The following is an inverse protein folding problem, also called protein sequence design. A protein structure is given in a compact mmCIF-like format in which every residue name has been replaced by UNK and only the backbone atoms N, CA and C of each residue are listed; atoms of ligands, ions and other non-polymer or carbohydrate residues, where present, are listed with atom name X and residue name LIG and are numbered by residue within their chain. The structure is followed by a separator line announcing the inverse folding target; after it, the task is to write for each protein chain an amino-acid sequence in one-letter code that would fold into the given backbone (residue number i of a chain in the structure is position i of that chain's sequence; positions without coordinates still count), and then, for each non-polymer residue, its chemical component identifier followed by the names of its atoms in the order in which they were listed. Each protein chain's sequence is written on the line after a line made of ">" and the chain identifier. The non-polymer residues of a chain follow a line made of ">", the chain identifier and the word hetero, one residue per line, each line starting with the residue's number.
data_IF_989016457451
#
_entry.id   IF_989016457451
#
_cell.length_a   1.000
_cell.length_b   1.000
_cell.length_c   1.000
_cell.angle_alpha   90.00
_cell.angle_beta   90.00
_cell.angle_gamma   90.00
#
_symmetry.space_group_name_H-M   'P 1'
#
loop_
_entity.id
_entity.type
_entity.pdbx_description
1 polymer ?
#
# COMPACT_ATOMS: atom_id res chain seq x y z
N UNK A 1 12.01 16.07 4.11
CA UNK A 1 12.15 14.43 4.22
C UNK A 1 12.43 14.16 3.05
N UNK A 2 13.61 12.85 2.57
CA UNK A 2 13.69 12.68 0.93
C UNK A 2 12.84 11.54 0.85
N UNK A 3 11.98 11.47 -0.19
CA UNK A 3 11.28 10.52 -0.70
C UNK A 3 11.35 10.04 -1.85
N UNK A 4 11.58 8.34 -1.71
CA UNK A 4 12.50 7.76 -3.00
C UNK A 4 11.29 6.71 -3.42
N UNK A 5 10.85 6.76 -4.74
CA UNK A 5 9.87 6.47 -4.97
C UNK A 5 10.33 5.35 -6.68
N UNK A 6 10.14 4.29 -6.07
CA UNK A 6 10.58 2.96 -6.69
C UNK A 6 9.60 1.88 -7.82
N UNK A 7 9.67 1.89 -8.65
CA UNK A 7 8.65 0.41 -9.54
C UNK A 7 9.29 -0.94 -9.08
N UNK A 8 8.71 -1.97 -8.20
CA UNK A 8 8.12 -3.02 -8.16
C UNK A 8 8.72 -4.02 -9.01
N UNK A 9 9.59 -4.55 -9.11
CA UNK A 9 9.47 -6.12 -10.24
C UNK A 9 10.16 -6.84 -9.33
N UNK A 10 8.37 -7.80 -9.01
CA UNK A 10 8.60 -8.94 -8.24
C UNK A 10 8.13 -9.83 -9.32
N UNK A 11 7.95 -11.41 -8.32
CA UNK A 11 7.41 -12.83 -9.13
C UNK A 11 5.89 -12.53 -8.23
N UNK A 12 5.23 -13.19 -9.35
CA UNK A 12 3.93 -13.68 -9.10
C UNK A 12 3.35 -13.94 -7.71
N UNK A 13 3.73 -14.71 -6.99
CA UNK A 13 3.82 -15.12 -5.21
C UNK A 13 4.22 -13.81 -4.77
N UNK A 14 5.16 -12.65 -5.09
CA UNK A 14 4.99 -11.90 -4.22
C UNK A 14 4.54 -10.43 -4.39
N UNK A 15 3.54 -10.32 -5.77
CA UNK A 15 2.75 -9.79 -5.87
C UNK A 15 1.69 -10.17 -4.90
N UNK A 16 1.10 -11.87 -5.04
CA UNK A 16 -0.11 -12.06 -4.47
C UNK A 16 0.03 -11.60 -2.78
N UNK A 17 1.56 -11.82 -1.79
CA UNK A 17 1.65 -11.55 -0.77
C UNK A 17 1.32 -9.88 -0.41
N UNK A 18 2.08 -9.54 -1.57
CA UNK A 18 1.64 -7.36 -1.14
C UNK A 18 0.22 -7.41 -1.60
N UNK A 19 -0.76 -7.52 -2.35
CA UNK A 19 -2.15 -7.77 -1.70
C UNK A 19 -2.74 -8.35 -1.25
N UNK A 20 -2.35 -9.61 -0.18
CA UNK A 20 -2.70 -10.12 0.81
C UNK A 20 -2.38 -9.00 2.13
N UNK A 21 -1.35 -8.81 2.00
CA UNK A 21 -1.03 -7.68 2.74
C UNK A 21 -1.99 -6.07 2.74
N UNK A 22 -2.15 -5.94 1.54
CA UNK A 22 -2.74 -4.62 1.35
C UNK A 22 -4.72 -5.18 1.71
N UNK A 23 -5.28 -6.25 1.69
CA UNK A 23 -6.56 -6.58 2.17
C UNK A 23 -6.23 -6.75 3.37
N UNK A 24 -5.02 -7.35 4.54
CA UNK A 24 -5.07 -7.68 5.84
C UNK A 24 -5.17 -5.55 6.57
N UNK A 25 -4.41 -5.07 5.64
CA UNK A 25 -4.97 -3.86 5.65
C UNK A 25 -5.67 -2.72 5.73
N UNK A 26 -6.25 -3.57 5.17
CA UNK A 26 -7.87 -3.20 4.68
C UNK A 26 -8.69 -3.26 6.07
N UNK A 27 -8.83 -4.95 6.09
CA UNK A 27 -9.55 -5.43 7.26
C UNK A 27 -9.51 -4.21 8.61
N UNK A 28 -8.13 -4.44 9.18
CA UNK A 28 -7.68 -3.69 10.26
C UNK A 28 -8.41 -2.25 10.15
N UNK A 29 -8.44 -1.36 8.92
CA UNK A 29 -8.43 -0.25 9.20
C UNK A 29 -10.64 0.02 9.14
N UNK A 30 -10.71 -0.78 8.66
CA UNK A 30 -12.35 -1.07 8.69
C UNK A 30 -12.13 -1.69 9.81
N UNK A 31 -11.78 -2.19 10.90
CA UNK A 31 -12.35 -2.96 11.98
C UNK A 31 -12.23 -1.62 13.27
N UNK A 32 -11.02 -0.83 12.91
CA UNK A 32 -10.72 -0.24 13.70
C UNK A 32 -12.16 1.05 13.68
N UNK A 33 -12.26 1.37 12.88
CA UNK A 33 -13.37 2.23 12.19
C UNK A 33 -15.18 1.79 12.93
N UNK A 34 -14.79 0.51 12.42
CA UNK A 34 -16.32 -0.16 13.40
C UNK A 34 -16.34 -0.04 14.54
N UNK A 35 -14.97 -0.13 15.48
CA UNK A 35 -15.00 -0.11 17.03
C UNK A 35 -15.28 1.17 17.64
N UNK A 36 -14.80 2.73 16.68
CA UNK A 36 -15.17 3.80 16.90
C UNK A 36 -16.46 4.09 16.97
N UNK A 37 -17.08 3.53 15.43
CA UNK A 37 -19.07 3.62 15.28
C UNK A 37 -19.72 2.69 16.41
N UNK A 38 -19.18 1.51 17.11
CA UNK A 38 -19.58 0.72 17.54
C UNK A 38 -19.86 1.80 19.51
N UNK A 39 -18.85 2.21 19.97
CA UNK A 39 -18.16 2.64 21.41
C UNK A 39 -17.63 3.87 21.36
N UNK A 40 -18.49 4.68 22.21
CA UNK A 40 -18.53 6.26 22.23
C UNK A 40 -17.32 6.30 23.39
N UNK A 41 -16.40 7.18 22.99
CA UNK A 41 -15.08 7.33 23.37
C UNK A 41 -14.23 6.72 23.32
N UNK A 42 -14.11 5.72 22.09
CA UNK A 42 -13.41 5.51 21.73
C UNK A 42 -11.71 6.22 21.52
N UNK A 43 -10.68 5.80 22.17
CA UNK A 43 -9.18 6.72 21.95
C UNK A 43 -8.60 6.22 20.92
N UNK A 44 -7.81 6.78 20.27
CA UNK A 44 -6.55 6.31 19.42
C UNK A 44 -5.53 5.06 20.35
N UNK A 45 -5.19 5.00 21.36
CA UNK A 45 -4.71 3.88 21.96
C UNK A 45 -5.78 2.47 22.16
N UNK A 46 -7.13 2.82 21.70
CA UNK A 46 -7.98 1.55 21.66
C UNK A 46 -7.73 0.85 20.78
N UNK A 47 -7.86 2.19 19.62
CA UNK A 47 -7.59 1.19 17.63
C UNK A 47 -5.98 0.65 17.84
N UNK A 48 -4.87 1.28 18.50
CA UNK A 48 -3.62 0.32 18.95
C UNK A 48 -4.11 -0.96 19.76
N UNK A 49 -4.96 -0.88 20.62
CA UNK A 49 -4.64 -2.32 21.33
C UNK A 49 -5.68 -3.40 20.00
N UNK A 50 -6.88 -2.62 19.29
CA UNK A 50 -7.19 -3.87 19.15
C UNK A 50 -6.53 -4.60 17.52
N UNK A 51 -5.61 -4.10 17.12
CA UNK A 51 -4.66 -4.49 16.30
C UNK A 51 -3.69 -5.90 17.31
N UNK A 52 -3.59 -5.79 18.18
CA UNK A 52 -3.23 -6.55 19.18
C UNK A 52 -4.01 -7.89 18.49
N UNK A 53 -5.26 -8.04 19.22
CA UNK A 53 -6.79 -8.72 19.30
C UNK A 53 -6.70 -8.90 18.15
N UNK A 54 -6.85 -8.65 16.84
CA UNK A 54 -7.16 -8.86 15.49
C UNK A 54 -5.91 -9.95 15.05
N UNK A 55 -4.57 -9.66 15.57
CA UNK A 55 -3.80 -10.18 15.52
C UNK A 55 -3.52 -12.06 16.23
N UNK A 56 -4.36 -12.00 17.43
CA UNK A 56 -4.76 -13.29 17.57
C UNK A 56 -5.69 -14.29 17.41
N UNK A 57 -6.78 -13.20 16.79
CA UNK A 57 -8.11 -14.08 16.24
C UNK A 57 -7.72 -14.21 15.10
N UNK A 58 -6.82 -13.90 14.23
CA UNK A 58 -6.83 -14.00 12.42
C UNK A 58 -5.92 -14.18 12.60
N UNK A 59 -4.98 -15.72 12.13
CA UNK A 59 -3.81 -15.83 11.62
C UNK A 59 -3.24 -14.92 10.56
N UNK A 60 -4.00 -15.05 9.59
CA UNK A 60 -3.11 -14.30 8.42
C UNK A 60 -3.21 -12.66 8.63
N UNK A 61 -3.77 -12.14 10.06
CA UNK A 61 -3.62 -10.83 10.28
C UNK A 61 -2.53 -10.88 11.05
N UNK A 62 -2.03 -11.86 11.96
CA UNK A 62 -0.61 -12.06 12.70
C UNK A 62 0.43 -11.91 11.30
N UNK A 63 0.24 -12.41 10.17
CA UNK A 63 1.79 -12.57 9.79
C UNK A 63 2.20 -11.43 8.82
N UNK A 64 0.88 -10.54 8.69
CA UNK A 64 0.98 -8.90 8.95
C UNK A 64 1.84 -8.17 10.13
N UNK A 65 2.99 -7.49 9.58
CA UNK A 65 4.01 -6.96 10.76
C UNK A 65 3.13 -5.65 11.53
N UNK A 66 3.20 -5.93 13.29
CA UNK A 66 2.78 -5.20 14.01
C UNK A 66 2.65 -3.63 13.62
N UNK A 67 3.70 -2.91 13.08
CA UNK A 67 3.53 -1.53 12.99
C UNK A 67 2.78 -1.61 11.56
N UNK A 68 3.03 -2.66 10.78
CA UNK A 68 1.83 -2.00 9.86
C UNK A 68 0.67 -2.26 9.95
N UNK A 69 0.32 -3.60 10.44
CA UNK A 69 -1.14 -3.11 11.40
C UNK A 69 -1.65 -1.65 12.37
N UNK A 70 -0.39 -1.51 12.99
CA UNK A 70 -0.21 -0.32 13.51
C UNK A 70 -0.80 0.93 12.83
N UNK A 71 -0.07 1.07 11.38
CA UNK A 71 -0.27 2.22 11.03
C UNK A 71 -1.94 2.77 9.84
N UNK A 72 -2.21 1.10 9.63
CA UNK A 72 -3.53 1.15 8.91
C UNK A 72 -4.74 1.56 10.21
N UNK A 73 -4.56 1.32 11.57
CA UNK A 73 -5.45 2.16 12.93
C UNK A 73 -5.32 3.10 12.84
N UNK A 74 -3.82 3.69 12.65
CA UNK A 74 -3.49 5.59 12.34
C UNK A 74 -4.25 5.72 11.37
N UNK A 75 -4.19 5.73 10.44
CA UNK A 75 -5.15 6.18 9.13
C UNK A 75 -6.72 5.97 9.17
N UNK A 76 -7.04 5.38 10.03
CA UNK A 76 -8.74 5.30 10.28
C UNK A 76 -9.01 6.33 11.28
N UNK A 77 -7.60 6.33 12.31
CA UNK A 77 -7.83 7.74 13.49
C UNK A 77 -7.62 8.84 12.92
N UNK A 78 -6.73 9.25 11.59
CA UNK A 78 -6.69 10.31 11.01
C UNK A 78 -7.74 10.96 10.31
N UNK A 79 -8.67 9.82 9.51
CA UNK A 79 -9.96 10.14 9.12
C UNK A 79 -10.57 10.33 10.23
N UNK A 80 -10.86 9.75 11.34
CA UNK A 80 -11.79 10.11 12.51
C UNK A 80 -11.34 11.92 13.03
N UNK A 81 -10.12 11.81 13.10
CA UNK A 81 -9.41 13.42 13.89
C UNK A 81 -9.92 14.59 12.68
N UNK A 82 -9.53 14.14 11.74
CA UNK A 82 -10.30 15.34 10.46
C UNK A 82 -11.41 15.67 10.42
N UNK A 83 -12.52 14.12 10.62
CA UNK A 83 -13.69 14.55 10.61
C UNK A 83 -14.55 16.10 11.96
N UNK A 84 -13.39 15.65 13.24
CA UNK A 84 -13.85 16.23 14.03
C UNK A 84 -13.14 17.60 14.43
N UNK A 85 -11.89 18.02 13.75
CA UNK A 85 -11.17 19.32 13.17
C UNK A 85 -11.86 19.80 12.06
N UNK A 86 -12.73 19.09 11.38
CA UNK A 86 -13.23 20.12 10.04
C UNK A 86 -14.44 20.56 10.83
N UNK A 87 -15.25 19.51 11.22
CA UNK A 87 -16.76 19.97 12.72
C UNK A 87 -16.40 21.04 13.46
N UNK A 88 -15.25 21.22 14.13
CA UNK A 88 -14.60 22.57 15.51
C UNK A 88 -14.51 23.11 13.95
N UNK A 89 -13.64 23.25 12.62
CA UNK A 89 -13.43 24.46 11.71
C UNK A 89 -15.18 25.11 10.97
N UNK A 90 -15.96 24.55 11.20
CA UNK A 90 -16.95 24.48 10.87
C UNK A 90 -17.34 24.70 9.26
N UNK A 91 -16.38 23.74 8.47
CA UNK A 91 -15.95 23.90 7.17
C UNK A 91 -17.25 22.81 6.76
N UNK A 92 -18.03 23.23 5.36
CA UNK A 92 -19.49 22.95 5.10
C UNK A 92 -19.51 21.37 4.18
N UNK A 93 -19.72 20.86 4.42
CA UNK A 93 -19.98 19.38 4.53
C UNK A 93 -18.86 18.60 4.26
N UNK A 94 -18.65 18.09 5.74
CA UNK A 94 -17.15 17.44 6.41
C UNK A 94 -17.01 16.28 5.96
N UNK A 95 -18.68 14.87 5.52
CA UNK A 95 -18.67 13.94 5.30
C UNK A 95 -17.93 12.73 6.11
N UNK A 96 -19.35 12.35 6.68
CA UNK A 96 -18.64 11.31 7.75
C UNK A 96 -18.01 9.98 7.41
N UNK A 97 -16.71 9.79 8.06
CA UNK A 97 -15.89 8.38 8.34
C UNK A 97 -16.43 7.23 7.32
N UNK A 98 -16.29 6.45 6.20
CA UNK A 98 -17.12 5.67 5.94
C UNK A 98 -15.98 4.48 5.66
N UNK A 99 -16.41 3.36 5.66
CA UNK A 99 -15.80 1.86 5.52
C UNK A 99 -14.66 2.17 4.11
N UNK A 100 -13.73 1.65 4.47
CA UNK A 100 -12.90 1.17 2.19
C UNK A 100 -13.06 0.50 1.85
N UNK A 101 -13.64 1.01 0.95
CA UNK A 101 -14.03 -0.72 -0.17
C UNK A 101 -12.38 -0.96 -0.82
N UNK A 102 -11.93 -0.82 -1.48
CA UNK A 102 -10.39 -0.80 -1.66
C UNK A 102 -9.27 -0.24 -1.43
N UNK A 103 -8.15 -1.15 -1.06
CA UNK A 103 -6.92 -0.44 -0.39
C UNK A 103 -5.98 -0.46 -1.39
N UNK A 104 -5.06 0.51 -1.87
CA UNK A 104 -3.37 0.25 -2.26
C UNK A 104 -2.49 0.41 -1.97
N UNK A 105 -2.25 0.67 -0.85
CA UNK A 105 -1.13 0.83 -0.16
C UNK A 105 -0.92 0.14 1.08
N UNK A 106 0.30 -0.48 1.52
CA UNK A 106 0.35 -0.86 3.34
C UNK A 106 1.64 -0.49 3.20
N UNK A 107 2.19 0.15 5.21
CA UNK A 107 3.31 0.82 5.35
C UNK A 107 4.10 0.00 6.32
N UNK A 108 5.03 0.19 5.89
CA UNK A 108 6.52 -0.30 7.39
C UNK A 108 6.91 0.70 8.01
N UNK A 109 6.61 1.37 8.94
CA UNK A 109 7.41 2.61 9.19
C UNK A 109 8.81 2.25 9.64
N UNK A 110 9.22 1.65 10.33
CA UNK A 110 10.51 1.16 10.84
C UNK A 110 10.81 -0.54 10.93
N UNK A 111 10.37 -1.24 10.77
CA UNK A 111 10.74 -2.85 10.45
C UNK A 111 9.84 -3.51 9.27
N UNK A 112 10.87 -4.02 7.83
CA UNK A 112 10.32 -5.00 6.63
C UNK A 112 11.22 -4.38 5.62
N UNK A 113 12.39 -3.33 5.43
CA UNK A 113 12.78 -2.67 4.45
C UNK A 113 14.72 -2.63 5.41
N UNK A 114 15.37 -3.29 4.94
CA UNK A 114 16.56 -2.88 4.90
C UNK A 114 17.23 -2.26 3.50
N UNK A 115 17.88 -1.48 4.51
CA UNK A 115 19.25 -0.80 3.16
C UNK A 115 19.87 -1.86 3.26
N UNK A 116 20.70 -1.79 2.32
CA UNK A 116 21.98 -2.95 1.87
C UNK A 116 23.23 -1.63 1.90
N UNK A 117 24.17 -1.77 2.11
CA UNK A 117 25.22 -1.21 2.49
C UNK A 117 25.46 -0.17 1.44
N UNK A 118 24.88 -0.58 0.26
CA UNK A 118 25.29 0.39 -1.33
C UNK A 118 24.25 1.05 -1.21
N UNK A 119 23.13 1.85 -0.27
CA UNK A 119 22.28 2.50 -0.77
C UNK A 119 21.41 2.58 -2.03
N UNK A 120 21.51 1.23 -2.77
CA UNK A 120 20.78 1.38 -3.70
C UNK A 120 19.88 0.18 -4.33
N UNK A 121 19.73 -0.69 -2.99
CA UNK A 121 19.42 -2.01 -2.89
C UNK A 121 18.47 -2.08 -1.51
N UNK A 122 17.06 -1.97 -1.61
CA UNK A 122 16.17 -2.28 -0.85
C UNK A 122 15.63 -3.64 -0.33
N UNK A 123 16.20 -4.60 0.97
CA UNK A 123 15.64 -6.16 0.99
C UNK A 123 14.34 -6.00 2.11
N UNK A 124 13.28 -6.55 1.54
CA UNK A 124 12.49 -7.28 2.19
C UNK A 124 12.85 -8.29 2.60
N UNK A 125 12.35 -8.56 4.04
CA UNK A 125 11.66 -10.11 4.78
C UNK A 125 11.47 -11.19 4.05
N UNK A 126 10.04 -10.59 3.09
CA UNK A 126 9.55 -11.43 2.20
C UNK A 126 10.19 -12.16 0.94
N UNK A 127 11.49 -11.56 0.95
CA UNK A 127 12.59 -11.64 -0.68
C UNK A 127 12.12 -10.44 -1.46
N UNK A 128 11.54 -9.93 -1.52
CA UNK A 128 11.21 -9.04 -2.35
C UNK A 128 12.67 -8.07 -1.87
N UNK A 129 13.41 -7.41 -3.75
CA UNK A 129 14.66 -6.67 -3.67
C UNK A 129 13.87 -5.59 -4.60
N UNK A 130 14.38 -3.92 -3.79
CA UNK A 130 14.35 -3.06 -4.94
C UNK A 130 15.54 -3.03 -5.29
N UNK A 131 15.77 -2.84 -6.36
CA UNK A 131 17.37 -2.41 -6.93
C UNK A 131 16.70 -1.01 -7.56
N UNK A 132 18.31 0.03 -7.20
CA UNK A 132 17.89 1.22 -7.72
C UNK A 132 18.23 1.71 -9.53
N UNK A 133 18.91 0.61 -9.83
CA UNK A 133 19.93 0.66 -10.92
C UNK A 133 19.10 -0.33 -12.29
N UNK A 134 18.91 -1.01 -11.77
CA UNK A 134 17.39 -2.00 -11.87
C UNK A 134 16.47 -1.27 -12.45
N UNK A 135 15.76 -0.56 -11.79
CA UNK A 135 14.31 0.40 -11.72
C UNK A 135 15.00 1.40 -13.12
N UNK A 136 16.23 2.18 -12.93
CA UNK A 136 16.29 3.05 -13.61
C UNK A 136 16.73 2.67 -14.98
N UNK A 137 17.34 1.68 -15.43
CA UNK A 137 17.22 1.03 -15.99
C UNK A 137 15.74 0.40 -17.21
N UNK A 138 15.13 -0.18 -16.52
CA UNK A 138 13.78 -0.30 -16.83
C UNK A 138 12.78 0.80 -17.68
N UNK A 139 13.04 1.89 -16.75
CA UNK A 139 12.10 3.26 -17.24
C UNK A 139 12.76 3.74 -18.22
N UNK A 140 14.15 3.46 -18.27
CA UNK A 140 14.66 3.99 -19.76
C UNK A 140 14.15 2.99 -20.80
N UNK A 141 13.58 1.60 -20.65
CA UNK A 141 14.05 0.44 -21.43
C UNK A 141 12.10 0.91 -22.12
N UNK A 142 11.30 1.00 -20.78
CA UNK A 142 9.96 1.13 -21.47
C UNK A 142 9.62 2.47 -22.22
N UNK A 143 10.52 3.74 -21.80
CA UNK A 143 10.62 5.01 -22.33
C UNK A 143 10.84 4.75 -23.76
N UNK A 144 12.06 4.42 -23.89
CA UNK A 144 12.25 3.07 -25.34
C UNK A 144 11.32 2.49 -26.63
N UNK A 145 10.52 1.77 -25.56
CA UNK A 145 9.68 0.90 -26.31
C UNK A 145 8.66 1.70 -26.20
N UNK A 146 8.14 2.60 -25.60
CA UNK A 146 6.97 3.66 -25.85
C UNK A 146 7.13 4.25 -27.25
N UNK A 147 8.53 4.65 -27.21
CA UNK A 147 9.23 5.61 -29.06
C UNK A 147 9.06 4.91 -29.88
N UNK A 148 9.26 3.52 -30.03
CA UNK A 148 9.22 3.04 -31.64
C UNK A 148 7.99 2.32 -31.49
N UNK A 149 7.30 3.09 -32.23
CA UNK A 149 5.50 2.33 -32.97
C UNK A 149 6.12 1.33 -33.63
N UNK A 150 5.14 0.87 -33.77
CA UNK A 150 5.05 -1.02 -34.71
C UNK A 150 5.67 -0.68 -35.73
N UNK A 151 7.04 -1.26 -35.74
CA UNK A 151 7.92 -1.03 -36.46
C UNK A 151 7.85 -2.92 -37.14
N UNK A 152 6.77 -3.37 -37.94
CA UNK A 152 6.55 -4.71 -38.46
C UNK A 152 5.18 -4.86 -39.16
N UNK A 153 4.11 -3.82 -38.96
CA UNK A 153 2.63 -3.80 -39.67
C UNK A 153 2.44 -3.84 -41.08
N UNK A 154 3.86 -3.42 -41.81
CA UNK A 154 3.81 -2.82 -43.40
C UNK A 154 3.81 -3.98 -44.27
N UNK A 155 4.83 -5.31 -44.17
CA UNK A 155 4.94 -6.60 -44.81
C UNK A 155 4.06 -7.26 -45.16
N UNK A 156 3.01 -7.47 -43.60
CA UNK A 156 2.25 -8.89 -44.25
C UNK A 156 1.36 -8.11 -44.54
N UNK A 157 0.59 -6.48 -45.05
CA UNK A 157 -0.68 -6.80 -45.62
C UNK A 157 -0.25 -6.29 -47.33
N UNK A 158 0.76 -6.39 -47.99
CA UNK A 158 1.39 -6.38 -49.20
C UNK A 158 1.23 -8.17 -50.17
N UNK A 159 1.11 -9.01 -49.07
CA UNK A 159 1.10 -10.33 -49.17
C UNK A 159 0.02 -11.21 -49.65
N UNK A 160 -1.09 -10.31 -48.80
CA UNK A 160 -2.56 -10.30 -48.89
C UNK A 160 -3.46 -9.80 -49.50
N UNK A 161 -2.87 -9.05 -50.55
CA UNK A 161 -3.14 -8.03 -51.39
C UNK A 161 -2.94 -8.75 -52.75
N UNK A 162 -2.82 -10.02 -53.46
CA UNK A 162 -2.71 -10.69 -54.59
C UNK A 162 -3.30 -11.78 -54.80
#
# INVERSE_FOLDING_TARGET
>A
MLILEYKVKAKPQQFAAIDEAIRTGQLVQNKALRLWIDVKGTSKYDLSKLCKQLAKEFPFANELNSMARQAHADRAWASISRFYDNCKKGINLVGYPTFKKFARSVEYKTSGWKLLNTNRTHACKCGCKLERDENAAINILNKGLATVGHTGSTLLDKENAL
#
